data_IF_689111677262
#
_entry.id   IF_689111677262
#
_cell.length_a   1.000
_cell.length_b   1.000
_cell.length_c   1.000
_cell.angle_alpha   90.00
_cell.angle_beta   90.00
_cell.angle_gamma   90.00
#
_symmetry.space_group_name_H-M   'P 1'
#
loop_
_entity.id
_entity.type
_entity.pdbx_description
1 polymer ?
#
# COMPACT_ATOMS: atom_id res chain seq x y z
N UNK A 1 -17.46 35.52 -1.49
CA UNK A 1 -17.85 34.42 -1.54
C UNK A 1 -18.28 32.85 -1.33
N UNK A 2 -18.99 32.31 -0.62
CA UNK A 2 -18.49 31.32 -0.35
C UNK A 2 -18.35 29.85 -1.25
N UNK A 3 -17.16 28.83 -0.76
CA UNK A 3 -16.67 28.60 -1.87
C UNK A 3 -17.75 27.47 -1.98
N UNK A 4 -18.18 26.59 -2.67
CA UNK A 4 -19.17 25.60 -2.84
C UNK A 4 -19.29 24.32 -3.75
N UNK A 5 -19.02 23.28 -3.39
CA UNK A 5 -18.65 22.21 -4.27
C UNK A 5 -20.30 20.92 -3.88
N UNK A 6 -20.65 20.36 -5.20
CA UNK A 6 -21.92 19.74 -5.64
C UNK A 6 -21.60 18.79 -5.87
N UNK A 7 -21.62 17.04 -5.49
CA UNK A 7 -21.89 16.68 -6.22
C UNK A 7 -23.15 15.83 -6.63
N UNK A 8 -23.87 15.54 -7.54
CA UNK A 8 -24.84 14.89 -8.03
C UNK A 8 -24.85 13.52 -9.14
N UNK A 9 -25.70 12.73 -8.76
CA UNK A 9 -25.70 11.24 -9.39
C UNK A 9 -26.96 11.16 -10.52
N UNK A 10 -26.79 11.36 -11.72
CA UNK A 10 -28.01 11.13 -12.60
C UNK A 10 -27.73 9.84 -13.49
N UNK A 11 -28.46 8.70 -12.62
CA UNK A 11 -28.39 7.27 -13.18
C UNK A 11 -27.12 6.79 -13.31
N UNK A 12 -26.16 6.77 -14.06
CA UNK A 12 -24.66 5.85 -14.43
C UNK A 12 -24.14 7.55 -14.61
N UNK A 13 -24.48 8.44 -14.47
CA UNK A 13 -23.29 9.89 -14.29
C UNK A 13 -23.37 10.17 -13.07
N UNK A 14 -22.05 10.55 -13.06
CA UNK A 14 -21.46 11.42 -11.85
C UNK A 14 -21.23 12.94 -12.42
N UNK A 15 -22.00 14.10 -12.20
CA UNK A 15 -21.95 15.60 -12.17
C UNK A 15 -20.83 16.29 -10.81
N UNK A 16 -20.54 17.08 -11.39
CA UNK A 16 -19.83 18.18 -10.06
C UNK A 16 -19.98 19.37 -10.88
N UNK A 17 -20.54 20.14 -9.38
CA UNK A 17 -20.83 21.76 -9.74
C UNK A 17 -19.33 22.15 -8.63
N UNK A 18 -19.14 22.80 -8.67
CA UNK A 18 -17.88 23.49 -8.24
C UNK A 18 -17.89 25.21 -8.60
N UNK A 19 -17.95 25.65 -7.37
CA UNK A 19 -18.13 27.48 -7.62
C UNK A 19 -16.80 28.29 -6.26
N UNK A 20 -15.84 28.99 -6.49
CA UNK A 20 -15.03 29.38 -5.88
C UNK A 20 -14.20 30.42 -6.31
N UNK A 21 -13.24 30.66 -5.58
CA UNK A 21 -12.07 31.80 -6.26
C UNK A 21 -11.35 30.69 -7.71
N UNK A 22 -11.31 31.97 -8.59
CA UNK A 22 -10.41 31.78 -9.84
C UNK A 22 -8.95 31.00 -10.11
N UNK A 23 -8.81 30.40 -10.58
CA UNK A 23 -7.66 29.63 -10.31
C UNK A 23 -7.84 28.51 -8.69
N UNK A 24 -9.07 28.10 -8.58
CA UNK A 24 -8.98 26.91 -7.78
C UNK A 24 -9.03 25.80 -7.78
N UNK A 25 -8.25 24.74 -7.42
CA UNK A 25 -8.01 23.22 -8.20
C UNK A 25 -9.33 22.38 -7.56
N UNK A 26 -9.93 21.57 -8.36
CA UNK A 26 -11.35 21.05 -8.00
C UNK A 26 -10.44 19.53 -7.99
N UNK A 27 -10.76 18.65 -7.83
CA UNK A 27 -10.33 16.94 -7.44
C UNK A 27 -11.59 16.16 -6.85
N UNK A 28 -11.98 15.01 -8.23
CA UNK A 28 -12.62 13.98 -7.37
C UNK A 28 -12.45 12.57 -7.67
N UNK A 29 -12.32 12.36 -6.94
CA UNK A 29 -11.96 10.31 -6.58
C UNK A 29 -13.03 9.78 -6.53
N UNK A 30 -13.25 9.28 -7.68
CA UNK A 30 -14.11 7.38 -7.29
C UNK A 30 -13.73 6.71 -7.33
N UNK A 31 -14.17 5.26 -6.30
CA UNK A 31 -13.84 4.28 -6.20
C UNK A 31 -14.87 3.04 -6.90
N UNK A 32 -14.03 2.68 -7.50
CA UNK A 32 -14.67 1.77 -8.80
C UNK A 32 -13.90 0.30 -8.68
N UNK A 33 -14.33 -0.99 -8.66
CA UNK A 33 -13.77 -2.15 -9.28
C UNK A 33 -12.50 -2.03 -9.62
N UNK A 34 -12.20 -1.45 -10.61
CA UNK A 34 -10.81 -1.60 -11.72
C UNK A 34 -9.68 -0.67 -10.50
N UNK A 35 -10.16 0.17 -9.70
CA UNK A 35 -8.83 0.96 -9.21
C UNK A 35 -9.88 2.55 -8.67
N UNK A 36 -9.12 3.02 -8.09
CA UNK A 36 -9.27 4.64 -7.73
C UNK A 36 -9.45 5.48 -9.41
N UNK A 37 -10.40 6.10 -9.80
CA UNK A 37 -10.43 7.08 -11.04
C UNK A 37 -10.25 8.74 -10.25
N UNK A 38 -9.56 9.44 -10.51
CA UNK A 38 -9.38 10.74 -10.52
C UNK A 38 -9.38 11.69 -11.38
N UNK A 39 -9.84 12.74 -10.97
CA UNK A 39 -10.36 13.57 -12.38
C UNK A 39 -9.72 14.82 -11.53
N UNK A 40 -9.48 16.11 -12.55
CA UNK A 40 -9.00 17.42 -11.79
C UNK A 40 -9.01 18.48 -12.49
N UNK A 41 -9.11 19.88 -12.10
CA UNK A 41 -9.07 20.80 -12.86
C UNK A 41 -9.05 21.64 -12.58
N UNK A 42 -9.11 22.64 -12.91
CA UNK A 42 -8.69 24.38 -12.38
C UNK A 42 -10.48 25.19 -12.78
N UNK A 43 -10.81 26.01 -11.30
CA UNK A 43 -11.53 26.84 -11.73
C UNK A 43 -11.27 27.88 -12.98
N UNK A 44 -12.06 27.99 -14.06
CA UNK A 44 -11.32 29.10 -15.41
C UNK A 44 -11.38 30.70 -14.63
N UNK A 45 -10.46 31.84 -14.74
CA UNK A 45 -10.73 33.01 -14.68
C UNK A 45 -11.23 33.83 -15.15
N UNK A 46 -12.20 33.82 -14.68
CA UNK A 46 -13.48 34.52 -14.83
C UNK A 46 -13.77 36.04 -14.80
N UNK A 47 -14.08 36.68 -15.02
CA UNK A 47 -14.21 38.13 -15.17
C UNK A 47 -15.81 38.25 -15.08
N UNK A 48 -16.36 37.69 -13.86
CA UNK A 48 -17.39 38.20 -12.79
C UNK A 48 -17.77 36.95 -11.71
N UNK A 49 -18.85 37.23 -10.63
CA UNK A 49 -19.12 36.67 -9.65
C UNK A 49 -19.63 34.85 -9.82
N UNK A 50 -19.42 34.20 -10.87
CA UNK A 50 -19.76 32.63 -10.74
C UNK A 50 -18.64 32.20 -12.11
N UNK A 51 -17.51 31.72 -11.26
CA UNK A 51 -16.72 30.47 -11.72
C UNK A 51 -17.35 29.35 -11.50
N UNK A 52 -18.01 28.73 -12.24
CA UNK A 52 -18.96 27.49 -11.92
C UNK A 52 -18.03 26.73 -12.63
N UNK A 53 -17.73 25.72 -12.52
CA UNK A 53 -17.21 24.30 -13.74
C UNK A 53 -17.81 23.27 -13.16
N UNK A 54 -18.90 22.96 -14.50
CA UNK A 54 -19.74 22.02 -14.57
C UNK A 54 -18.94 20.81 -15.70
N UNK A 55 -18.62 19.34 -14.64
CA UNK A 55 -17.78 18.32 -15.48
C UNK A 55 -19.18 17.46 -15.19
N UNK A 56 -19.51 16.48 -16.17
CA UNK A 56 -20.23 15.35 -16.21
C UNK A 56 -19.28 13.73 -16.88
N UNK A 57 -19.37 12.64 -15.83
CA UNK A 57 -18.74 12.08 -15.98
C UNK A 57 -19.66 10.76 -16.63
N UNK A 58 -19.26 9.78 -17.41
CA UNK A 58 -20.20 8.27 -17.47
C UNK A 58 -19.35 7.11 -16.33
N UNK A 59 -20.14 6.77 -15.28
CA UNK A 59 -19.64 5.86 -14.04
C UNK A 59 -20.57 4.90 -14.00
N UNK A 60 -20.98 3.75 -14.79
CA UNK A 60 -21.85 2.89 -14.24
C UNK A 60 -21.12 1.84 -13.18
N UNK A 61 -20.19 1.60 -12.80
CA UNK A 61 -19.59 0.91 -11.56
C UNK A 61 -18.85 1.80 -10.42
N UNK A 62 -18.66 3.27 -10.22
CA UNK A 62 -18.39 3.82 -9.18
C UNK A 62 -19.30 3.51 -7.91
N UNK A 63 -18.58 2.82 -7.05
CA UNK A 63 -19.34 2.70 -4.97
C UNK A 63 -19.22 4.37 -4.47
N UNK A 64 -18.27 5.11 -4.33
CA UNK A 64 -17.93 6.13 -3.76
C UNK A 64 -17.09 7.05 -4.79
N UNK A 65 -18.08 8.50 -4.57
CA UNK A 65 -17.11 9.20 -5.34
C UNK A 65 -16.77 10.58 -4.51
N UNK A 66 -15.68 11.26 -4.19
CA UNK A 66 -15.43 12.62 -3.05
C UNK A 66 -14.95 13.37 -4.28
N UNK A 67 -15.37 14.44 -3.93
CA UNK A 67 -14.83 15.48 -4.73
C UNK A 67 -14.35 16.69 -3.19
N UNK A 68 -13.19 17.23 -3.87
CA UNK A 68 -12.53 18.46 -3.07
C UNK A 68 -11.86 19.60 -4.01
N UNK A 69 -12.55 20.85 -3.39
CA UNK A 69 -11.84 22.36 -3.88
C UNK A 69 -10.89 22.58 -3.03
N UNK A 70 -9.83 22.80 -3.80
CA UNK A 70 -8.80 23.55 -3.02
C UNK A 70 -8.63 24.89 -3.38
N UNK A 71 -8.10 25.87 -2.33
CA UNK A 71 -7.76 27.53 -2.63
C UNK A 71 -6.53 27.18 -3.85
N UNK A 72 -6.80 28.63 -4.79
CA UNK A 72 -5.72 28.63 -5.53
C UNK A 72 -3.71 28.16 -5.20
N UNK A 73 -3.29 27.99 -5.96
CA UNK A 73 -1.90 27.76 -5.35
C UNK A 73 -1.26 28.88 -5.09
N UNK A 74 -1.03 29.19 -3.76
CA UNK A 74 -0.16 30.29 -3.02
C UNK A 74 1.32 29.75 -2.41
N UNK A 75 1.83 30.30 -2.12
CA UNK A 75 3.29 30.24 -1.27
C UNK A 75 3.18 28.58 0.44
N UNK A 76 2.23 28.40 0.47
CA UNK A 76 1.75 27.49 1.43
C UNK A 76 0.88 26.85 0.99
N UNK A 77 0.54 25.56 2.32
CA UNK A 77 -0.47 24.25 2.09
C UNK A 77 -1.92 24.01 1.07
N UNK A 78 -2.31 23.69 0.51
CA UNK A 78 -3.09 23.44 -0.42
C UNK A 78 -4.15 23.33 1.08
N UNK A 79 -4.85 24.80 0.69
CA UNK A 79 -6.36 24.86 2.01
C UNK A 79 -7.60 24.69 0.83
N UNK A 80 -7.75 23.34 1.69
CA UNK A 80 -9.30 22.62 0.70
C UNK A 80 -10.35 23.60 1.56
N UNK A 81 -11.19 24.09 0.62
CA UNK A 81 -12.18 25.02 0.60
C UNK A 81 -13.42 24.17 0.72
N UNK A 82 -13.73 23.23 0.05
CA UNK A 82 -15.38 22.46 0.54
C UNK A 82 -15.18 20.81 0.10
N UNK A 83 -15.79 19.81 0.21
CA UNK A 83 -15.70 18.50 0.29
C UNK A 83 -17.22 18.27 0.09
N UNK A 84 -17.30 17.46 -1.11
CA UNK A 84 -18.57 16.79 -1.13
C UNK A 84 -18.33 15.12 -1.56
N UNK A 85 -19.27 14.25 -0.55
CA UNK A 85 -18.62 12.85 -1.10
C UNK A 85 -20.65 12.25 -1.63
N UNK A 86 -20.36 11.17 -2.35
CA UNK A 86 -21.78 10.87 -2.51
C UNK A 86 -21.25 9.14 -3.13
N UNK A 87 -22.16 8.24 -2.55
CA UNK A 87 -22.00 7.01 -2.66
C UNK A 87 -23.05 6.49 -3.53
N UNK A 88 -22.78 5.23 -4.48
CA UNK A 88 -23.45 5.00 -5.56
C UNK A 88 -23.48 3.60 -5.30
N UNK A 89 -24.65 2.92 -5.68
CA UNK A 89 -25.76 3.44 -6.55
C UNK A 89 -26.77 4.67 -5.81
N UNK A 90 -26.77 5.26 -6.06
CA UNK A 90 -28.13 5.97 -5.46
C UNK A 90 -29.55 5.55 -5.94
N UNK A 91 -30.27 5.12 -4.60
CA UNK A 91 -31.58 4.54 -5.41
C UNK A 91 -32.24 5.56 -5.74
N UNK A 92 -31.97 7.07 -5.38
CA UNK A 92 -32.69 8.16 -6.15
C UNK A 92 -31.96 9.03 -6.66
N UNK A 93 -31.88 9.97 -7.40
CA UNK A 93 -31.02 10.87 -7.91
C UNK A 93 -30.64 11.77 -6.19
N UNK A 94 -29.60 11.99 -5.89
CA UNK A 94 -28.50 11.79 -4.48
C UNK A 94 -28.30 13.45 -4.85
N UNK A 95 -28.20 14.64 -4.45
CA UNK A 95 -27.27 15.55 -4.48
C UNK A 95 -26.74 16.33 -3.50
N UNK A 96 -25.57 16.51 -3.25
CA UNK A 96 -25.28 16.38 -1.66
C UNK A 96 -23.84 18.35 -1.88
N UNK A 97 -23.95 18.89 -1.62
CA UNK A 97 -23.65 20.24 -1.90
C UNK A 97 -23.00 20.14 -0.30
N UNK A 98 -21.90 21.05 -0.42
CA UNK A 98 -21.16 21.54 1.24
C UNK A 98 -20.90 22.66 0.24
N UNK A 99 -21.39 24.12 1.24
CA UNK A 99 -21.59 25.61 1.12
C UNK A 99 -20.41 25.74 2.29
N UNK A 100 -19.10 26.39 2.35
CA UNK A 100 -17.90 26.66 3.37
C UNK A 100 -18.66 26.72 5.29
N UNK A 101 -18.55 25.50 5.81
CA UNK A 101 -18.74 25.76 7.12
C UNK A 101 -18.09 27.27 7.80
N UNK A 102 -18.67 27.85 8.20
CA UNK A 102 -18.74 29.39 8.93
C UNK A 102 -17.31 28.61 9.96
N UNK A 103 -15.78 29.75 10.01
CA UNK A 103 -15.05 29.31 10.76
C UNK A 103 -14.98 27.75 11.42
N UNK A 104 -14.62 26.55 10.75
CA UNK A 104 -14.12 25.61 11.38
C UNK A 104 -12.90 26.09 11.83
N UNK A 105 -12.91 26.12 13.37
CA UNK A 105 -12.22 25.54 14.38
C UNK A 105 -10.56 25.15 13.60
N UNK A 106 -9.69 25.01 13.60
CA UNK A 106 -8.63 24.46 13.10
C UNK A 106 -8.33 23.33 14.37
N UNK A 107 -8.93 21.85 13.46
CA UNK A 107 -9.28 20.92 14.32
C UNK A 107 -8.10 20.57 15.28
N UNK A 108 -8.27 20.34 15.97
CA UNK A 108 -6.62 20.22 17.40
C UNK A 108 -5.79 19.58 17.01
N UNK A 109 -4.33 20.01 17.09
CA UNK A 109 -3.77 19.24 16.46
C UNK A 109 -3.42 17.63 17.24
N UNK A 110 -3.53 16.83 16.16
CA UNK A 110 -3.58 15.46 16.90
C UNK A 110 -2.00 15.03 17.26
N UNK A 111 -2.15 14.47 18.02
CA UNK A 111 -0.72 13.53 18.60
C UNK A 111 -1.20 12.25 19.10
N UNK A 112 -0.12 11.54 18.62
CA UNK A 112 -0.11 10.06 18.44
C UNK A 112 0.96 9.48 18.66
N UNK A 113 1.29 8.04 18.44
CA UNK A 113 2.25 7.23 18.35
C UNK A 113 2.08 6.24 17.44
N UNK A 114 3.43 5.68 16.66
CA UNK A 114 3.40 4.60 15.83
C UNK A 114 4.06 3.71 16.03
N UNK A 115 3.22 2.72 16.32
CA UNK A 115 4.05 0.88 16.89
C UNK A 115 4.40 0.50 15.76
N UNK A 116 5.45 -0.76 15.55
CA UNK A 116 5.47 -1.65 15.01
C UNK A 116 5.77 -2.91 15.71
N UNK A 117 5.19 -4.17 15.36
CA UNK A 117 5.41 -5.05 16.12
C UNK A 117 5.91 -6.19 15.46
N UNK A 118 6.91 -6.79 15.10
CA UNK A 118 7.09 -8.05 14.74
C UNK A 118 5.77 -9.21 15.32
N UNK A 119 5.01 -10.08 14.26
CA UNK A 119 4.42 -10.65 14.88
C UNK A 119 4.42 -11.85 14.34
N UNK A 120 4.42 -12.88 15.93
CA UNK A 120 4.63 -14.02 15.80
C UNK A 120 3.95 -14.79 15.12
N UNK A 121 3.92 -15.20 14.07
CA UNK A 121 2.71 -16.20 12.96
C UNK A 121 3.21 -17.70 13.02
N UNK A 122 1.73 -18.09 13.06
CA UNK A 122 1.78 -19.27 12.72
C UNK A 122 1.71 -20.13 11.89
N UNK A 123 2.93 -20.91 11.39
CA UNK A 123 2.62 -21.70 10.10
C UNK A 123 2.74 -20.76 8.31
N UNK A 124 4.21 -20.99 7.74
CA UNK A 124 3.75 -20.63 6.08
C UNK A 124 4.21 -19.34 5.83
N UNK A 125 3.67 -18.00 6.65
CA UNK A 125 4.31 -16.67 5.98
C UNK A 125 5.25 -16.27 6.58
N UNK A 126 6.22 -15.15 5.94
CA UNK A 126 7.11 -13.99 6.49
C UNK A 126 6.62 -13.54 7.45
N UNK A 127 7.20 -13.38 8.55
CA UNK A 127 7.04 -12.40 9.65
C UNK A 127 6.31 -11.24 9.18
N UNK A 128 4.79 -11.25 9.74
CA UNK A 128 4.07 -10.12 9.16
C UNK A 128 4.34 -9.09 10.36
N UNK A 129 4.01 -7.65 10.11
CA UNK A 129 3.82 -6.70 10.76
C UNK A 129 3.01 -6.58 11.30
N UNK A 130 2.73 -6.63 12.33
CA UNK A 130 1.41 -5.67 13.14
C UNK A 130 1.71 -3.92 13.70
N UNK A 131 1.03 -3.35 12.51
CA UNK A 131 1.58 -1.46 12.30
C UNK A 131 0.26 -1.44 13.24
N UNK A 132 0.61 -0.56 14.24
CA UNK A 132 -0.76 0.42 14.90
C UNK A 132 -0.01 1.96 15.07
N UNK A 133 -1.12 2.50 14.87
CA UNK A 133 -1.11 4.14 15.07
C UNK A 133 -2.56 4.34 15.74
N UNK A 134 -2.10 4.83 17.19
CA UNK A 134 -2.95 5.62 18.09
C UNK A 134 -3.06 7.48 18.01
N UNK A 135 -3.89 7.58 17.97
CA UNK A 135 -4.07 9.17 17.37
C UNK A 135 -4.87 9.58 18.59
N UNK A 136 -4.57 10.66 19.01
CA UNK A 136 -5.85 11.40 20.18
C UNK A 136 -5.67 13.00 19.67
N UNK A 137 -6.55 13.61 20.30
CA UNK A 137 -6.33 15.11 19.77
C UNK A 137 -5.75 15.93 21.43
N UNK A 138 -5.78 17.08 21.27
CA UNK A 138 -4.82 17.74 22.29
C UNK A 138 -5.45 17.64 23.96
N UNK A 139 -6.61 16.98 23.88
CA UNK A 139 -7.41 17.06 25.10
C UNK A 139 -7.67 15.46 25.86
N UNK A 140 -6.67 15.06 24.87
CA UNK A 140 -6.40 13.21 24.97
C UNK A 140 -7.72 12.79 25.26
N UNK A 141 -8.76 12.93 24.21
CA UNK A 141 -9.72 11.97 23.91
C UNK A 141 -8.91 11.27 22.26
N UNK A 142 -9.95 10.21 21.88
CA UNK A 142 -9.22 9.23 21.02
C UNK A 142 -9.71 9.86 19.55
N UNK A 143 -8.56 10.23 18.40
CA UNK A 143 -9.24 10.77 17.19
C UNK A 143 -10.51 10.15 16.88
N UNK A 144 -11.35 11.49 15.96
CA UNK A 144 -12.47 10.81 15.45
C UNK A 144 -12.77 9.82 14.47
N UNK A 145 -13.85 9.12 14.52
CA UNK A 145 -13.36 7.63 13.91
C UNK A 145 -13.48 8.17 12.32
N UNK A 146 -13.22 7.69 11.07
CA UNK A 146 -12.93 8.16 10.17
C UNK A 146 -11.68 8.92 9.22
N UNK A 147 -10.67 9.08 10.68
CA UNK A 147 -9.69 9.97 10.47
C UNK A 147 -8.98 9.12 9.09
N UNK A 148 -8.67 9.22 8.32
CA UNK A 148 -8.29 9.15 7.21
C UNK A 148 -5.98 8.92 7.93
N UNK A 149 -5.29 8.02 7.67
CA UNK A 149 -4.24 7.73 8.23
C UNK A 149 -3.29 7.14 7.39
N UNK A 150 -2.39 7.67 6.32
CA UNK A 150 -1.80 7.22 5.60
C UNK A 150 -0.32 6.50 6.27
N UNK A 151 0.04 5.37 5.82
CA UNK A 151 1.31 4.21 5.99
C UNK A 151 1.74 4.11 4.37
N UNK A 152 3.22 4.84 5.04
CA UNK A 152 4.33 4.06 4.28
C UNK A 152 5.25 3.63 4.24
N UNK A 153 6.32 3.14 3.41
CA UNK A 153 7.30 2.49 4.12
C UNK A 153 8.22 2.26 2.73
N UNK A 154 9.35 2.36 3.20
CA UNK A 154 10.38 2.57 2.28
C UNK A 154 11.55 1.44 2.54
N UNK A 155 12.15 0.32 1.82
CA UNK A 155 12.68 -0.68 2.09
C UNK A 155 13.91 -0.49 0.85
N UNK A 156 14.38 -1.88 0.96
CA UNK A 156 15.49 -2.04 0.44
C UNK A 156 15.55 -2.47 -1.01
N UNK A 157 16.04 -2.49 -2.24
CA UNK A 157 16.04 -2.74 -3.77
C UNK A 157 14.94 -2.12 -4.26
N UNK A 158 14.40 -0.93 -3.83
CA UNK A 158 13.59 0.18 -3.79
C UNK A 158 12.16 -0.08 -4.12
N UNK A 159 12.14 -1.70 -2.52
CA UNK A 159 10.80 -1.77 -1.95
C UNK A 159 10.14 -0.79 -1.29
N UNK A 160 8.89 -0.44 -1.74
CA UNK A 160 7.82 0.50 -1.56
C UNK A 160 6.43 -0.28 -1.00
N UNK A 161 6.03 0.20 0.24
CA UNK A 161 4.22 0.03 0.47
C UNK A 161 4.36 0.97 1.22
N UNK A 162 2.58 0.67 -0.03
CA UNK A 162 1.70 2.55 0.91
C UNK A 162 0.38 1.83 0.85
N UNK A 163 -0.44 2.04 2.25
CA UNK A 163 -1.77 1.76 2.42
C UNK A 163 -2.34 3.15 3.44
N UNK A 164 -3.50 2.95 3.07
CA UNK A 164 -4.60 4.13 4.15
C UNK A 164 -5.38 3.48 4.44
N UNK A 165 -5.79 3.84 5.76
CA UNK A 165 -6.92 3.07 6.58
C UNK A 165 -7.41 4.63 7.45
N UNK A 166 -8.34 4.36 7.76
CA UNK A 166 -9.74 5.26 8.62
C UNK A 166 -9.27 4.73 10.57
N UNK A 167 -9.12 5.22 11.12
CA UNK A 167 -9.52 5.19 12.26
C UNK A 167 -10.56 4.61 12.91
N UNK A 168 -10.50 3.92 13.80
CA UNK A 168 -11.60 3.28 15.00
C UNK A 168 -11.45 3.35 16.27
N UNK A 169 -11.98 4.49 17.29
CA UNK A 169 -11.48 5.14 18.32
C UNK A 169 -10.34 5.39 18.46
N UNK A 170 -9.74 6.02 17.71
CA UNK A 170 -8.46 6.41 17.51
C UNK A 170 -7.34 5.96 16.89
N UNK A 171 -7.44 4.63 16.52
CA UNK A 171 -6.59 3.53 16.21
C UNK A 171 -6.64 3.17 14.84
N UNK A 172 -5.60 2.88 14.15
CA UNK A 172 -5.82 2.29 12.89
C UNK A 172 -4.68 1.20 12.99
N UNK A 173 -4.80 0.35 12.46
CA UNK A 173 -4.00 -1.24 12.53
C UNK A 173 -3.90 -1.71 10.59
N UNK A 174 -2.76 -2.58 10.79
CA UNK A 174 -2.35 -3.26 9.21
C UNK A 174 -1.68 -4.28 9.97
N UNK A 175 -1.84 -5.12 8.97
CA UNK A 175 -0.69 -6.51 8.91
C UNK A 175 -0.13 -6.45 7.51
N UNK A 176 1.26 -6.47 7.51
CA UNK A 176 1.90 -6.20 6.74
C UNK A 176 2.81 -6.94 6.34
N UNK A 177 3.22 -7.37 5.26
CA UNK A 177 4.25 -8.36 4.84
C UNK A 177 5.42 -8.31 4.15
N UNK A 178 6.50 -7.67 4.42
CA UNK A 178 7.22 -7.71 3.28
C UNK A 178 7.57 -8.13 2.62
N UNK A 179 8.32 -7.60 1.46
CA UNK A 179 8.51 -8.73 0.25
C UNK A 179 9.76 -9.37 0.20
N UNK A 180 10.75 -8.18 0.95
CA UNK A 180 12.45 -8.26 0.39
C UNK A 180 12.72 -8.32 2.28
N UNK A 181 13.80 -9.14 2.55
CA UNK A 181 14.16 -8.93 4.15
C UNK A 181 15.30 -7.58 4.17
N UNK A 182 15.63 -7.14 5.19
CA UNK A 182 16.19 -5.78 5.07
C UNK A 182 15.39 -4.80 6.03
N UNK A 183 16.23 -3.61 6.20
CA UNK A 183 15.52 -2.72 6.89
C UNK A 183 14.71 -1.45 6.24
N UNK A 184 13.04 -1.42 6.68
CA UNK A 184 12.51 -0.59 6.49
C UNK A 184 12.31 0.61 6.80
N UNK A 185 11.93 2.09 6.38
CA UNK A 185 11.38 3.54 7.47
C UNK A 185 9.67 3.45 6.90
N UNK A 186 9.33 3.25 8.24
CA UNK A 186 7.95 3.56 7.92
C UNK A 186 7.83 4.72 8.23
N UNK A 187 6.42 5.04 8.03
CA UNK A 187 5.85 6.67 8.00
C UNK A 187 4.55 6.71 8.19
N UNK A 188 4.08 7.35 9.47
CA UNK A 188 2.49 7.59 9.06
C UNK A 188 2.38 9.10 9.06
N UNK A 189 1.22 9.35 8.19
CA UNK A 189 0.41 10.33 7.87
C UNK A 189 -1.12 10.88 8.54
N UNK A 190 -1.28 11.32 9.40
CA UNK A 190 -2.75 11.83 9.34
C UNK A 190 -2.96 13.49 10.10
N UNK A 191 -3.92 14.08 8.31
CA UNK A 191 -3.75 15.44 8.68
C UNK A 191 -2.55 16.64 9.05
N UNK A 192 -2.39 16.94 10.05
CA UNK A 192 -0.56 17.69 10.03
C UNK A 192 0.20 16.85 11.58
N UNK A 193 -0.65 15.77 12.20
CA UNK A 193 0.30 14.81 12.60
C UNK A 193 1.17 13.63 11.71
N UNK A 194 2.58 13.65 11.62
CA UNK A 194 3.30 12.66 11.16
C UNK A 194 3.85 11.67 12.22
N UNK A 195 4.52 10.59 12.04
CA UNK A 195 5.37 9.75 12.78
C UNK A 195 6.35 8.77 11.68
N UNK A 196 7.71 8.80 12.50
CA UNK A 196 8.36 7.77 11.54
C UNK A 196 8.64 6.75 12.50
N UNK A 197 9.00 5.54 11.97
CA UNK A 197 9.65 4.12 12.88
C UNK A 197 10.76 3.42 11.43
N UNK A 198 11.72 2.87 12.67
CA UNK A 198 12.08 1.54 11.37
C UNK A 198 12.01 0.61 11.89
N UNK A 199 11.63 -0.17 10.90
CA UNK A 199 11.60 -2.18 12.05
C UNK A 199 12.65 -2.53 10.40
N UNK A 200 12.98 -4.13 11.17
CA UNK A 200 13.88 -4.32 10.19
C UNK A 200 13.12 -6.20 9.72
N UNK A 201 12.98 -6.61 8.83
CA UNK A 201 12.38 -7.82 7.93
C UNK A 201 13.73 -8.73 7.86
N UNK A 202 13.92 -9.74 9.31
CA UNK A 202 14.96 -10.38 9.01
C UNK A 202 14.72 -11.65 7.99
N UNK A 203 15.55 -11.43 7.18
CA UNK A 203 15.78 -12.99 6.15
C UNK A 203 14.92 -14.17 6.75
N UNK A 204 14.45 -15.40 6.12
CA UNK A 204 13.69 -16.20 6.44
C UNK A 204 14.78 -17.40 6.31
N UNK A 205 15.19 -17.46 7.56
CA UNK A 205 16.55 -18.56 7.44
C UNK A 205 16.13 -19.90 7.62
N UNK A 206 16.47 -20.76 6.50
CA UNK A 206 16.15 -21.30 6.63
C UNK A 206 16.87 -22.61 7.93
N UNK A 207 15.96 -23.42 8.07
CA UNK A 207 15.91 -24.02 10.24
C UNK A 207 17.35 -24.90 9.81
N UNK A 208 17.46 -26.05 9.05
CA UNK A 208 18.00 -26.60 8.21
C UNK A 208 18.63 -26.83 6.99
N UNK A 209 19.66 -27.33 6.74
CA UNK A 209 20.15 -27.76 5.75
C UNK A 209 19.10 -28.62 4.67
N UNK A 210 18.54 -27.96 3.44
CA UNK A 210 17.28 -28.63 2.63
C UNK A 210 18.23 -29.99 2.46
N UNK A 211 17.85 -31.13 1.83
CA UNK A 211 18.23 -32.56 1.25
C UNK A 211 18.06 -31.95 -0.08
N UNK A 212 18.82 -32.63 -0.96
CA UNK A 212 19.00 -32.24 -2.45
C UNK A 212 19.20 -33.44 -3.26
N UNK A 213 18.38 -33.36 -3.80
CA UNK A 213 17.78 -34.82 -4.71
C UNK A 213 17.64 -35.26 -6.16
N UNK A 214 18.51 -35.62 -6.91
CA UNK A 214 17.70 -36.37 -8.39
C UNK A 214 16.81 -36.88 -8.53
N UNK A 215 15.44 -36.80 -9.74
CA UNK A 215 14.71 -37.50 -9.83
C UNK A 215 14.70 -37.58 -11.41
N UNK A 216 15.68 -37.96 -11.74
CA UNK A 216 15.76 -38.01 -13.05
C UNK A 216 16.61 -36.86 -13.86
N UNK A 217 15.91 -35.65 -14.87
CA UNK A 217 16.31 -34.94 -14.95
C UNK A 217 16.30 -33.18 -14.05
N UNK A 218 15.31 -34.27 -13.07
CA UNK A 218 14.91 -33.12 -12.23
C UNK A 218 15.74 -32.68 -10.96
N UNK A 219 16.33 -31.59 -10.62
CA UNK A 219 16.64 -31.53 -9.34
C UNK A 219 15.60 -31.15 -8.14
N UNK A 220 15.37 -31.85 -7.34
CA UNK A 220 14.45 -31.64 -5.51
C UNK A 220 15.54 -30.91 -4.71
N UNK A 221 14.98 -29.29 -4.45
CA UNK A 221 15.51 -29.33 -2.85
C UNK A 221 14.28 -28.91 -2.31
N UNK A 222 14.72 -29.41 -1.02
CA UNK A 222 13.50 -29.27 0.17
C UNK A 222 13.31 -31.34 1.47
N UNK A 223 13.01 -30.74 1.89
CA UNK A 223 11.68 -29.82 2.26
C UNK A 223 12.44 -28.31 2.61
N UNK A 224 12.33 -27.60 2.23
CA UNK A 224 12.84 -26.33 2.96
C UNK A 224 11.85 -26.01 3.73
N UNK A 225 12.33 -25.53 5.20
CA UNK A 225 12.02 -25.02 6.41
C UNK A 225 12.56 -24.16 6.63
N UNK A 226 11.64 -22.80 7.82
CA UNK A 226 11.92 -22.35 8.09
C UNK A 226 12.75 -22.02 9.42
N UNK A 227 13.69 -21.61 10.08
CA UNK A 227 13.89 -21.53 11.45
C UNK A 227 12.76 -21.71 12.20
N UNK A 228 11.46 -21.16 12.07
CA UNK A 228 10.27 -21.62 12.62
C UNK A 228 9.88 -22.93 13.07
N UNK A 229 10.36 -23.92 11.74
CA UNK A 229 9.93 -24.89 11.25
C UNK A 229 9.03 -25.30 10.44
N UNK A 230 8.31 -24.03 9.87
CA UNK A 230 7.20 -24.28 8.79
C UNK A 230 7.78 -24.30 7.22
N UNK A 231 7.12 -24.70 6.73
CA UNK A 231 7.44 -24.64 5.15
C UNK A 231 6.92 -23.00 4.74
N UNK A 232 7.87 -22.96 3.23
CA UNK A 232 7.80 -21.92 2.66
C UNK A 232 6.22 -21.84 1.70
N UNK A 233 5.66 -21.19 2.11
CA UNK A 233 4.30 -20.49 1.48
C UNK A 233 4.21 -21.11 -0.36
N UNK A 234 3.61 -21.75 -0.95
CA UNK A 234 3.54 -22.40 -2.43
C UNK A 234 3.34 -21.32 -3.24
N UNK A 235 4.42 -21.06 -4.10
CA UNK A 235 4.28 -19.58 -4.90
C UNK A 235 5.34 -19.19 -4.66
N UNK A 236 6.10 -19.45 -2.90
CA UNK A 236 7.52 -18.43 -2.80
C UNK A 236 8.38 -19.07 -4.72
N UNK A 237 8.99 -17.59 -4.64
CA UNK A 237 9.83 -17.77 -5.68
C UNK A 237 11.78 -18.12 -4.76
N UNK A 238 12.41 -18.97 -5.53
CA UNK A 238 13.50 -19.70 -5.32
C UNK A 238 14.27 -19.65 -6.30
N UNK A 239 15.61 -18.90 -6.30
CA UNK A 239 16.63 -19.03 -7.38
C UNK A 239 18.12 -20.20 -6.62
N UNK A 240 18.11 -21.02 -7.62
CA UNK A 240 18.91 -22.28 -7.92
C UNK A 240 19.89 -21.56 -9.09
N UNK A 241 21.29 -21.83 -8.35
CA UNK A 241 22.43 -21.40 -9.40
C UNK A 241 23.52 -22.75 -8.97
N UNK A 242 24.22 -23.54 -9.79
CA UNK A 242 25.30 -24.37 -10.19
C UNK A 242 26.03 -23.12 -10.32
N UNK A 243 27.12 -23.93 -9.60
CA UNK A 243 28.68 -23.23 -9.25
C UNK A 243 29.37 -24.43 -9.56
N UNK A 244 30.82 -23.43 -10.44
CA UNK A 244 31.79 -24.84 -10.44
C UNK A 244 32.97 -24.25 -8.97
N UNK A 245 34.00 -24.76 -8.84
CA UNK A 245 34.82 -24.27 -7.96
C UNK A 245 35.33 -22.93 -7.66
N UNK A 246 35.72 -22.72 -8.95
CA UNK A 246 36.05 -20.83 -8.76
C UNK A 246 34.67 -20.26 -8.77
N UNK A 247 33.51 -20.60 -8.35
CA UNK A 247 32.09 -19.46 -7.84
C UNK A 247 31.69 -19.33 -9.06
N UNK A 248 32.31 -19.36 -10.36
CA UNK A 248 31.40 -19.02 -11.68
C UNK A 248 30.05 -20.05 -11.08
N UNK A 249 28.80 -19.00 -11.91
CA UNK A 249 27.56 -19.50 -12.47
C UNK A 249 27.52 -20.49 -13.62
N UNK A 250 27.46 -21.78 -13.39
CA UNK A 250 27.17 -22.71 -14.82
C UNK A 250 25.66 -22.49 -15.27
N UNK A 251 24.91 -22.72 -14.28
CA UNK A 251 23.41 -22.49 -14.48
C UNK A 251 22.41 -22.32 -13.36
N UNK A 252 21.31 -21.24 -14.01
CA UNK A 252 20.55 -19.89 -12.96
C UNK A 252 18.91 -21.18 -13.38
N UNK A 253 18.06 -21.29 -12.29
CA UNK A 253 16.88 -21.33 -12.63
C UNK A 253 16.17 -20.89 -11.32
N UNK A 254 15.22 -20.31 -11.80
CA UNK A 254 14.02 -19.39 -11.02
C UNK A 254 12.74 -20.29 -11.17
N UNK A 255 12.58 -20.65 -9.97
CA UNK A 255 11.38 -21.66 -9.57
C UNK A 255 10.34 -21.44 -8.55
N UNK A 256 9.15 -21.96 -8.15
CA UNK A 256 8.74 -21.54 -7.39
C UNK A 256 8.69 -22.65 -6.48
N UNK A 257 8.39 -22.65 -4.33
CA UNK A 257 8.18 -23.74 -4.06
C UNK A 257 6.83 -24.15 -4.27
N UNK A 258 6.31 -25.30 -3.83
CA UNK A 258 5.07 -26.47 -3.69
C UNK A 258 5.24 -27.49 -3.05
N UNK A 259 4.65 -27.24 -1.76
CA UNK A 259 4.78 -27.91 -0.68
C UNK A 259 6.07 -28.06 0.07
N UNK A 260 6.93 -27.14 0.45
CA UNK A 260 8.32 -26.51 0.77
C UNK A 260 9.31 -27.18 -0.30
N UNK A 261 8.94 -27.30 -1.16
CA UNK A 261 9.93 -28.36 -1.99
C UNK A 261 10.14 -27.31 -3.83
N UNK A 262 11.36 -27.37 -3.65
CA UNK A 262 11.59 -26.70 -5.08
C UNK A 262 12.29 -27.66 -6.10
N UNK A 263 11.75 -27.52 -7.71
CA UNK A 263 11.89 -28.65 -8.20
C UNK A 263 12.01 -27.89 -9.37
N UNK A 264 13.67 -28.01 -10.03
CA UNK A 264 13.74 -27.67 -11.55
C UNK A 264 14.67 -28.38 -12.37
N UNK A 265 14.15 -28.72 -13.86
CA UNK A 265 14.96 -29.44 -14.71
C UNK A 265 16.39 -28.65 -14.90
N UNK A 266 17.86 -29.52 -14.25
CA UNK A 266 18.80 -29.48 -14.94
C UNK A 266 19.27 -30.00 -16.21
N UNK A 267 20.00 -29.18 -17.14
CA UNK A 267 20.72 -29.64 -17.99
C UNK A 267 21.96 -30.50 -17.80
N UNK A 268 22.91 -31.14 -18.69
CA UNK A 268 23.82 -31.97 -18.25
C UNK A 268 24.99 -31.15 -18.12
N UNK A 269 25.09 -30.78 -16.58
CA UNK A 269 26.21 -29.98 -16.55
C UNK A 269 27.62 -30.86 -15.86
N UNK A 270 28.62 -29.86 -16.23
CA UNK A 270 29.74 -30.52 -16.32
C UNK A 270 30.66 -29.20 -15.07
N UNK A 271 30.97 -30.01 -14.55
CA UNK A 271 32.08 -28.99 -13.51
C UNK A 271 31.33 -28.20 -11.84
N UNK A 272 29.84 -28.36 -12.24
CA UNK A 272 29.71 -27.96 -11.07
C UNK A 272 30.07 -28.60 -9.55
N UNK A 273 29.96 -28.47 -8.60
CA UNK A 273 30.14 -28.55 -7.49
C UNK A 273 29.60 -27.89 -6.05
N UNK A 274 29.03 -26.89 -6.67
CA UNK A 274 28.10 -26.03 -5.41
C UNK A 274 26.86 -25.58 -6.20
N UNK A 275 25.65 -26.21 -5.12
CA UNK A 275 24.58 -25.53 -5.33
C UNK A 275 24.35 -23.96 -4.88
N UNK A 276 23.72 -23.02 -4.84
CA UNK A 276 23.35 -21.94 -4.30
C UNK A 276 22.37 -21.90 -4.43
N UNK A 277 21.38 -21.96 -3.23
CA UNK A 277 20.07 -21.58 -3.10
C UNK A 277 19.52 -20.04 -2.31
N UNK A 278 18.89 -19.69 -3.34
CA UNK A 278 18.24 -18.07 -2.34
C UNK A 278 16.76 -18.12 -2.59
N UNK A 279 16.03 -17.83 -1.55
CA UNK A 279 14.46 -17.98 -0.92
C UNK A 279 14.25 -16.96 -0.07
N UNK A 280 13.36 -16.03 -0.60
CA UNK A 280 12.97 -15.07 0.39
C UNK A 280 14.43 -14.11 0.95
N UNK A 281 15.26 -13.96 0.06
CA UNK A 281 16.80 -13.50 0.76
C UNK A 281 17.70 -14.19 1.19
N UNK A 282 17.48 -15.30 2.27
CA UNK A 282 18.46 -16.43 2.52
C UNK A 282 19.23 -16.91 1.44
N UNK A 283 20.04 -16.82 1.55
CA UNK A 283 21.39 -18.06 0.77
C UNK A 283 21.55 -19.05 1.61
N UNK A 284 22.01 -20.15 1.13
CA UNK A 284 22.34 -21.40 1.26
C UNK A 284 23.38 -22.13 0.21
N UNK A 285 24.56 -22.66 0.89
CA UNK A 285 25.47 -22.85 -0.52
C UNK A 285 25.25 -24.56 0.29
N UNK A 286 24.82 -25.46 -0.98
CA UNK A 286 24.75 -26.73 -0.91
C UNK A 286 25.37 -27.50 -1.69
N UNK A 287 26.14 -29.09 -1.05
CA UNK A 287 27.45 -29.81 -2.29
C UNK A 287 26.05 -30.00 -3.56
N UNK A 288 26.79 -29.82 -4.78
CA UNK A 288 26.55 -30.16 -5.93
C UNK A 288 25.68 -32.09 -5.58
N UNK A 289 24.88 -32.02 -5.99
CA UNK A 289 23.95 -34.21 -5.63
C UNK A 289 24.57 -34.83 -6.95
#
# INVERSE_FOLDING_TARGET
MPASLTLHADGAAVQLRASGPAGARWQVVCDTFAGPLVWEGTLPPASGPEAAAVTRWPRPDARRCEATLHAPPGAGNPTTLARAALTLPASRPATTTATTPATATAPAPLTGRLSVTPATVRLGLREPWAVQVTLRRADGTPAPDGTPVLLSAAGPDGARLSATRVTVNGEASWQLTPDVPGPYRLQARAGNWQAATDAAVRPALLGRRPPVLWAGPDLQVGPLRWTTGAYPDDGTPVTLQALNRSGRVLWTAQVTTAQGVARARVPALTGAVTLRLSVAGAEERLPWP
#
